data_IF_418195803469
#
_entry.id   IF_418195803469
#
_cell.length_a   1.000
_cell.length_b   1.000
_cell.length_c   1.000
_cell.angle_alpha   90.00
_cell.angle_beta   90.00
_cell.angle_gamma   90.00
#
_symmetry.space_group_name_H-M   'P 1'
#
loop_
_entity.id
_entity.type
_entity.pdbx_description
1 polymer ?
#
# COMPACT_ATOMS: atom_id res chain seq x y z
N UNK A 1 -16.87 40.69 21.50
CA UNK A 1 -17.03 39.40 21.79
C UNK A 1 -18.20 38.55 20.49
N UNK A 2 -17.09 38.36 19.65
CA UNK A 2 -17.60 37.72 17.95
C UNK A 2 -18.28 36.14 18.65
N UNK A 3 -19.49 35.76 18.53
CA UNK A 3 -19.69 34.00 18.81
C UNK A 3 -18.94 33.76 18.74
N UNK A 4 -18.72 32.28 18.65
CA UNK A 4 -17.85 31.24 18.60
C UNK A 4 -18.72 30.65 17.38
N UNK A 5 -17.49 30.38 16.16
CA UNK A 5 -18.37 29.91 15.20
C UNK A 5 -18.28 28.15 15.09
N UNK A 6 -19.72 28.58 15.03
CA UNK A 6 -20.61 26.66 15.16
C UNK A 6 -19.44 26.18 14.24
N UNK A 7 -18.39 25.06 14.57
CA UNK A 7 -17.70 24.35 14.00
C UNK A 7 -18.92 22.96 13.66
N UNK A 8 -19.58 23.31 12.53
CA UNK A 8 -20.55 22.10 11.79
C UNK A 8 -20.32 20.82 12.09
N UNK A 9 -20.63 20.26 12.78
CA UNK A 9 -20.35 18.57 13.22
C UNK A 9 -19.95 18.20 12.20
N UNK A 10 -19.37 17.05 11.32
CA UNK A 10 -19.22 16.65 9.92
C UNK A 10 -20.30 16.02 9.99
N UNK A 11 -21.11 16.20 8.87
CA UNK A 11 -22.66 14.96 8.67
C UNK A 11 -22.24 13.53 8.66
N UNK A 12 -22.24 12.90 9.49
CA UNK A 12 -22.30 11.27 9.81
C UNK A 12 -22.21 10.73 7.97
N UNK A 13 -21.59 10.19 7.30
CA UNK A 13 -22.19 9.64 6.17
C UNK A 13 -22.76 8.38 6.30
N UNK A 14 -23.64 8.43 5.12
CA UNK A 14 -24.80 7.29 5.08
C UNK A 14 -23.85 5.82 4.52
N UNK A 15 -24.58 4.79 4.64
CA UNK A 15 -23.24 3.73 4.44
C UNK A 15 -23.21 3.30 2.69
N UNK A 16 -24.39 3.57 2.01
CA UNK A 16 -23.98 3.67 1.29
C UNK A 16 -23.01 5.26 0.45
N UNK A 17 -22.96 6.02 0.89
CA UNK A 17 -21.96 7.38 0.11
C UNK A 17 -20.87 6.41 1.15
N UNK A 18 -20.51 5.86 2.02
CA UNK A 18 -19.39 5.28 2.39
C UNK A 18 -18.82 4.30 1.74
N UNK A 19 -19.70 2.88 0.88
CA UNK A 19 -19.14 2.08 0.31
C UNK A 19 -19.39 2.92 -1.40
N UNK A 20 -19.57 3.49 -1.84
CA UNK A 20 -19.34 4.20 -3.40
C UNK A 20 -18.29 4.92 -3.52
N UNK A 21 -17.73 5.14 -2.22
CA UNK A 21 -16.10 6.18 -2.45
C UNK A 21 -15.47 4.87 -2.18
N UNK A 22 -15.54 4.04 -1.42
CA UNK A 22 -14.46 3.12 -1.16
C UNK A 22 -14.28 1.59 -2.27
N UNK A 23 -15.70 2.11 -3.11
CA UNK A 23 -16.04 0.80 -4.44
C UNK A 23 -14.82 1.63 -5.30
N UNK A 24 -15.11 3.09 -5.31
CA UNK A 24 -14.74 3.58 -6.58
C UNK A 24 -13.22 3.85 -6.95
N UNK A 25 -12.55 4.19 -5.55
CA UNK A 25 -11.43 5.07 -5.39
C UNK A 25 -10.65 3.68 -4.88
N UNK A 26 -10.77 2.79 -3.78
CA UNK A 26 -10.15 1.77 -3.33
C UNK A 26 -9.54 0.78 -4.21
N UNK A 27 -10.11 0.37 -5.06
CA UNK A 27 -10.36 -0.74 -6.38
C UNK A 27 -9.30 -0.49 -7.41
N UNK A 28 -9.55 1.42 -7.83
CA UNK A 28 -8.20 1.56 -8.89
C UNK A 28 -7.21 2.16 -8.03
N UNK A 29 -6.32 1.17 -8.40
CA UNK A 29 -5.18 1.33 -7.95
C UNK A 29 -4.19 1.78 -8.94
N UNK A 30 -4.31 2.68 -9.73
CA UNK A 30 -3.53 3.15 -10.85
C UNK A 30 -2.59 4.00 -10.22
N UNK A 31 -1.46 3.43 -10.55
CA UNK A 31 0.17 4.28 -10.01
C UNK A 31 0.46 3.46 -8.49
N UNK A 32 0.33 2.20 -8.19
CA UNK A 32 0.69 1.75 -7.04
C UNK A 32 -0.24 2.60 -6.02
N UNK A 33 -0.36 1.88 -4.43
CA UNK A 33 -1.30 2.62 -3.34
C UNK A 33 -0.65 4.04 -2.81
N UNK A 34 -0.32 4.81 -3.37
CA UNK A 34 0.11 6.26 -3.24
C UNK A 34 -0.58 7.35 -3.41
N UNK A 35 -0.88 6.39 -5.05
CA UNK A 35 -1.69 7.51 -5.84
C UNK A 35 -4.09 6.92 -5.02
N UNK A 36 -3.99 5.82 -4.86
CA UNK A 36 -5.52 5.55 -4.25
C UNK A 36 -5.09 6.32 -3.06
N UNK A 37 -4.36 6.17 -1.95
CA UNK A 37 -4.21 7.29 -0.89
C UNK A 37 -4.27 8.74 -0.96
N UNK A 38 -3.73 9.55 -2.56
CA UNK A 38 -3.93 10.33 -2.65
C UNK A 38 -5.19 11.38 -3.15
N UNK A 39 -5.85 10.21 -3.71
CA UNK A 39 -6.90 10.18 -3.99
C UNK A 39 -7.91 10.52 -3.06
N UNK A 40 -8.17 9.57 -1.98
CA UNK A 40 -8.70 8.70 -1.10
C UNK A 40 -8.85 10.59 -0.21
N UNK A 41 -7.47 10.67 0.25
CA UNK A 41 -6.96 11.90 0.77
C UNK A 41 -7.74 12.95 0.71
N UNK A 42 -8.08 13.42 -0.55
CA UNK A 42 -8.78 14.56 -1.34
C UNK A 42 -10.47 14.42 -1.29
N UNK A 43 -10.52 13.38 -1.23
CA UNK A 43 -12.21 12.72 -1.43
C UNK A 43 -12.56 12.99 0.29
N UNK A 44 -11.82 12.67 1.19
CA UNK A 44 -12.61 12.73 1.99
C UNK A 44 -12.24 13.99 2.95
N UNK A 45 -11.32 14.45 3.36
CA UNK A 45 -11.08 15.65 3.35
C UNK A 45 -11.36 16.66 2.81
N UNK A 46 -10.89 17.09 1.49
CA UNK A 46 -11.16 18.52 0.95
C UNK A 46 -12.58 18.30 0.27
N UNK A 47 -13.47 17.01 -0.28
CA UNK A 47 -14.58 17.70 -0.95
C UNK A 47 -15.64 17.13 -0.06
N UNK A 48 -15.59 16.09 0.45
CA UNK A 48 -16.78 15.67 1.37
C UNK A 48 -16.64 16.01 2.88
N UNK A 49 -15.15 16.40 3.66
CA UNK A 49 -15.17 17.00 4.83
C UNK A 49 -15.41 15.77 5.99
N UNK A 50 -14.96 14.68 5.73
CA UNK A 50 -15.84 14.10 6.21
C UNK A 50 -14.97 12.97 8.18
N UNK A 51 -13.41 13.26 7.47
CA UNK A 51 -12.65 13.21 8.88
C UNK A 51 -11.59 14.52 8.97
N UNK A 52 -10.98 14.89 9.95
CA UNK A 52 -9.64 15.56 10.08
C UNK A 52 -8.60 15.30 9.62
N UNK A 53 -7.75 15.72 9.39
CA UNK A 53 -6.35 15.92 8.93
C UNK A 53 -5.63 14.91 9.81
N UNK A 54 -5.89 15.19 11.17
CA UNK A 54 -5.35 14.48 12.12
C UNK A 54 -6.02 12.95 12.34
N UNK A 55 -7.24 12.55 11.91
CA UNK A 55 -7.75 11.72 12.04
C UNK A 55 -7.08 10.54 11.15
N UNK A 56 -7.14 11.10 9.59
CA UNK A 56 -6.48 10.40 8.16
C UNK A 56 -5.17 10.59 8.71
N UNK A 57 -4.20 10.98 9.23
CA UNK A 57 -2.82 10.63 9.34
C UNK A 57 -2.85 9.74 10.44
N UNK A 58 -3.60 9.47 11.87
CA UNK A 58 -3.32 8.61 12.45
C UNK A 58 -4.23 7.35 11.91
N UNK A 59 -5.05 7.79 11.07
CA UNK A 59 -5.33 5.87 10.34
C UNK A 59 -4.43 5.70 9.33
N UNK A 60 -3.98 6.99 8.69
CA UNK A 60 -2.61 5.59 7.47
C UNK A 60 -1.30 5.53 8.43
N UNK A 61 -0.85 6.16 9.87
CA UNK A 61 0.37 5.58 10.48
C UNK A 61 -0.07 4.33 10.86
N UNK A 62 -1.74 4.34 11.78
CA UNK A 62 -1.87 2.57 12.06
C UNK A 62 -1.86 1.63 10.98
N UNK A 63 -2.07 1.99 10.02
CA UNK A 63 -2.17 1.19 8.61
C UNK A 63 -1.33 0.71 8.23
N UNK A 64 -0.23 1.19 8.13
CA UNK A 64 1.05 0.95 7.98
C UNK A 64 1.85 0.54 9.07
N UNK A 65 1.79 0.27 10.21
CA UNK A 65 1.96 -0.26 11.42
C UNK A 65 1.27 -1.83 11.15
N UNK A 66 -0.04 -2.39 11.16
CA UNK A 66 -0.27 -3.61 10.58
C UNK A 66 0.02 -4.34 9.65
N UNK A 67 0.55 -5.61 9.78
CA UNK A 67 1.06 -6.49 8.89
C UNK A 67 -0.41 -6.71 7.90
N UNK A 68 0.18 -6.71 6.71
CA UNK A 68 -0.85 -6.99 5.43
C UNK A 68 -1.25 -5.98 4.49
N UNK A 69 -2.29 -5.93 3.77
CA UNK A 69 -2.80 -4.67 2.89
C UNK A 69 -3.51 -3.38 3.42
N UNK A 70 -2.18 -2.70 4.07
CA UNK A 70 -1.73 -1.29 4.18
C UNK A 70 -3.47 -0.69 3.95
N UNK A 71 -2.95 -0.70 2.76
CA UNK A 71 -4.65 0.27 2.05
C UNK A 71 -6.05 -0.67 2.43
N UNK A 72 -6.25 -1.41 2.66
CA UNK A 72 -7.59 -2.23 3.27
C UNK A 72 -7.66 -2.07 4.76
N UNK A 73 -6.01 -1.37 4.97
CA UNK A 73 -6.42 -1.49 6.83
C UNK A 73 -6.96 -0.20 6.93
N UNK A 74 -6.06 0.67 6.33
CA UNK A 74 -6.35 1.95 6.17
C UNK A 74 -7.85 2.65 5.96
N UNK A 75 -8.86 1.72 4.49
CA UNK A 75 -10.18 2.05 4.45
C UNK A 75 -11.28 1.08 5.73
N UNK A 76 -10.75 0.13 6.76
CA UNK A 76 -11.27 0.12 7.32
C UNK A 76 -11.04 1.01 8.18
N UNK A 77 -10.07 1.11 9.06
CA UNK A 77 -10.10 2.22 9.98
C UNK A 77 -10.87 3.63 9.15
N UNK A 78 -10.65 4.18 8.30
CA UNK A 78 -11.53 5.21 7.93
C UNK A 78 -12.79 5.24 8.78
N UNK A 79 -13.29 3.68 7.66
CA UNK A 79 -14.86 3.39 7.91
C UNK A 79 -15.04 3.24 9.65
N UNK A 80 -13.95 2.59 10.13
CA UNK A 80 -14.78 3.23 11.46
C UNK A 80 -14.83 3.85 12.30
N UNK A 81 -13.73 5.09 11.79
CA UNK A 81 -14.40 6.77 12.17
C UNK A 81 -15.50 7.20 11.85
N UNK A 82 -15.98 6.32 10.92
CA UNK A 82 -17.01 7.14 9.84
C UNK A 82 -18.51 6.71 10.57
N UNK A 83 -18.40 5.19 11.02
CA UNK A 83 -19.66 5.04 11.80
C UNK A 83 -19.29 4.17 12.68
N UNK A 84 -18.14 3.81 13.05
CA UNK A 84 -17.85 2.81 13.79
C UNK A 84 -17.84 1.26 12.91
N UNK A 85 -18.38 0.35 13.89
CA UNK A 85 -18.17 -0.93 13.25
C UNK A 85 -18.68 -1.53 12.27
N UNK A 86 -19.81 -0.69 11.91
CA UNK A 86 -20.69 -1.00 10.41
C UNK A 86 -19.70 -0.01 9.25
N UNK A 87 -19.43 0.94 9.48
CA UNK A 87 -18.28 1.00 8.68
C UNK A 87 -17.09 0.89 8.34
N UNK A 88 -16.44 0.35 9.53
CA UNK A 88 -15.40 -0.53 9.03
C UNK A 88 -15.47 -2.24 8.12
N UNK A 89 -16.98 -2.47 8.52
CA UNK A 89 -17.42 -3.57 7.41
C UNK A 89 -17.71 -3.60 6.19
N UNK A 90 -18.50 -2.29 5.87
CA UNK A 90 -18.88 -1.68 4.79
C UNK A 90 -17.62 -1.20 3.95
N UNK A 91 -16.71 -0.44 4.35
CA UNK A 91 -15.46 0.05 4.13
C UNK A 91 -14.79 -0.83 3.51
N UNK A 92 -14.27 -2.12 4.27
CA UNK A 92 -13.64 -3.50 3.93
C UNK A 92 -14.04 -3.81 2.52
N UNK A 93 -15.46 -4.58 2.82
CA UNK A 93 -16.28 -5.33 1.83
C UNK A 93 -16.16 -4.45 0.48
N UNK A 94 -16.19 -2.77 0.84
CA UNK A 94 -16.68 -2.25 -1.13
C UNK A 94 -15.46 -2.11 -1.09
N UNK A 95 -13.83 -2.13 -0.35
CA UNK A 95 -12.53 -2.25 -0.98
C UNK A 95 -12.42 -3.63 -1.19
N UNK A 96 -12.54 -4.76 -0.98
CA UNK A 96 -11.79 -6.00 -1.20
C UNK A 96 -12.92 -6.86 -2.14
N UNK A 97 -14.61 -6.51 -2.10
CA UNK A 97 -15.54 -7.57 -2.92
C UNK A 97 -14.76 -7.75 -4.80
N UNK A 98 -14.91 -6.03 -4.76
CA UNK A 98 -14.76 -5.73 -6.26
C UNK A 98 -13.42 -6.42 -7.03
N UNK A 99 -12.38 -6.58 -6.32
CA UNK A 99 -11.13 -6.95 -6.44
C UNK A 99 -11.09 -8.41 -6.53
N UNK A 100 -12.08 -9.16 -5.23
CA UNK A 100 -11.96 -10.75 -5.79
C UNK A 100 -12.62 -10.85 -6.53
N UNK A 101 -13.93 -10.22 -6.88
CA UNK A 101 -14.58 -10.71 -7.67
C UNK A 101 -13.86 -10.46 -9.30
N UNK A 102 -13.19 -9.36 -10.04
CA UNK A 102 -12.28 -9.48 -10.75
C UNK A 102 -11.60 -10.35 -10.89
N UNK A 103 -10.45 -10.83 -9.94
CA UNK A 103 -9.44 -12.18 -10.29
C UNK A 103 -10.12 -13.10 -10.14
N UNK A 104 -11.51 -13.92 -9.41
CA UNK A 104 -12.09 -14.78 -9.88
C UNK A 104 -12.23 -15.00 -11.57
N UNK A 105 -12.82 -13.97 -12.05
CA UNK A 105 -13.43 -14.02 -13.34
C UNK A 105 -12.07 -14.13 -13.93
N UNK A 106 -11.23 -13.13 -13.97
CA UNK A 106 -9.86 -13.43 -14.65
C UNK A 106 -9.79 -14.88 -14.89
N UNK A 107 -9.10 -15.37 -14.00
CA UNK A 107 -9.16 -16.39 -13.35
C UNK A 107 -9.67 -17.81 -14.21
N UNK A 108 -10.84 -17.62 -13.83
CA UNK A 108 -12.04 -18.47 -14.77
C UNK A 108 -11.42 -18.55 -15.98
N UNK A 109 -11.66 -17.12 -16.82
CA UNK A 109 -11.47 -16.72 -18.34
C UNK A 109 -10.35 -17.67 -18.36
N UNK A 110 -8.93 -17.17 -17.88
CA UNK A 110 -7.64 -17.84 -18.22
C UNK A 110 -7.81 -19.36 -18.13
N UNK A 111 -8.47 -20.22 -17.32
CA UNK A 111 -8.37 -21.51 -17.24
C UNK A 111 -8.56 -22.24 -18.02
N UNK A 112 -10.16 -21.65 -18.62
CA UNK A 112 -10.88 -22.26 -20.25
C UNK A 112 -9.77 -21.73 -21.18
N UNK A 113 -8.87 -20.85 -20.99
CA UNK A 113 -8.22 -20.03 -22.30
C UNK A 113 -6.35 -21.12 -22.45
N UNK A 114 -6.46 -21.67 -21.26
CA UNK A 114 -4.71 -21.63 -20.62
C UNK A 114 -3.80 -22.37 -22.11
N UNK A 115 -5.02 -23.18 -22.86
CA UNK A 115 -4.14 -24.17 -23.90
C UNK A 115 -3.83 -22.79 -25.11
N UNK A 116 -4.01 -22.08 -25.24
CA UNK A 116 -4.57 -20.92 -26.53
C UNK A 116 -2.53 -20.45 -26.17
N UNK A 117 -1.81 -20.46 -26.56
CA UNK A 117 -0.32 -19.73 -26.92
C UNK A 117 -0.09 -18.33 -26.65
N UNK A 118 -1.16 -17.58 -27.16
CA UNK A 118 -1.54 -16.12 -27.20
C UNK A 118 -1.55 -15.46 -25.27
N UNK A 119 -2.93 -16.24 -24.97
CA UNK A 119 -2.88 -16.23 -23.70
C UNK A 119 -1.99 -16.16 -22.56
N UNK A 120 -0.98 -17.46 -22.90
CA UNK A 120 0.54 -17.71 -21.97
C UNK A 120 1.18 -16.73 -22.48
N UNK A 121 1.01 -15.94 -23.52
CA UNK A 121 2.39 -15.21 -23.89
C UNK A 121 2.13 -13.78 -23.20
N UNK A 122 0.72 -13.65 -23.33
CA UNK A 122 0.46 -12.07 -22.77
C UNK A 122 0.41 -12.06 -21.18
N UNK A 123 0.13 -13.41 -20.43
CA UNK A 123 0.48 -13.36 -18.97
C UNK A 123 2.04 -13.47 -18.91
N UNK A 124 3.07 -14.46 -19.52
CA UNK A 124 4.64 -14.07 -19.31
C UNK A 124 4.98 -12.66 -19.37
N UNK A 125 4.07 -12.17 -20.40
CA UNK A 125 4.56 -10.18 -20.83
C UNK A 125 3.97 -9.71 -19.56
N UNK A 126 3.27 -9.81 -18.94
CA UNK A 126 2.58 -9.61 -17.66
C UNK A 126 3.22 -9.26 -16.58
N UNK A 127 3.79 -10.99 -16.35
CA UNK A 127 4.60 -11.26 -15.40
C UNK A 127 5.70 -10.31 -15.51
N UNK A 128 6.30 -10.14 -16.54
CA UNK A 128 7.79 -9.91 -17.10
C UNK A 128 7.90 -8.14 -16.53
N UNK A 129 6.81 -7.72 -17.20
CA UNK A 129 6.72 -6.27 -16.95
C UNK A 129 6.30 -5.85 -15.62
N UNK A 130 5.73 -6.64 -14.46
CA UNK A 130 5.81 -6.81 -13.03
C UNK A 130 7.39 -6.63 -12.43
N UNK A 131 8.32 -7.29 -13.11
CA UNK A 131 9.38 -8.01 -12.54
C UNK A 131 10.09 -6.57 -13.05
N UNK A 132 9.94 -6.21 -14.38
CA UNK A 132 10.66 -4.83 -14.59
C UNK A 132 10.53 -3.80 -13.86
N UNK A 133 9.40 -3.28 -12.86
CA UNK A 133 8.66 -2.58 -12.47
C UNK A 133 9.26 -2.46 -10.92
N UNK A 134 8.96 -3.71 -10.68
CA UNK A 134 9.91 -4.30 -9.23
C UNK A 134 11.30 -3.67 -9.39
N UNK A 135 12.29 -4.24 -10.06
CA UNK A 135 13.68 -3.87 -10.49
C UNK A 135 13.62 -2.55 -10.37
N UNK A 136 13.27 -1.48 -11.52
CA UNK A 136 12.92 -0.38 -11.31
C UNK A 136 12.36 0.15 -10.34
N UNK A 137 11.80 -0.28 -9.27
CA UNK A 137 11.31 0.23 -7.68
C UNK A 137 12.69 0.23 -6.86
N UNK A 138 13.23 -1.03 -7.11
CA UNK A 138 14.63 -1.05 -6.10
C UNK A 138 15.43 -0.27 -6.56
N UNK A 139 15.81 -0.09 -7.91
CA UNK A 139 16.69 0.88 -8.72
C UNK A 139 16.34 2.25 -7.80
N UNK A 140 15.23 2.73 -7.75
CA UNK A 140 14.65 4.34 -7.55
C UNK A 140 15.10 4.50 -6.10
N UNK A 141 15.21 3.14 -5.51
CA UNK A 141 15.40 3.36 -4.09
C UNK A 141 16.91 3.88 -3.77
N UNK A 142 17.55 2.62 -4.45
CA UNK A 142 19.34 2.46 -4.37
C UNK A 142 19.84 3.73 -4.83
N UNK A 143 19.25 4.22 -6.13
CA UNK A 143 20.30 5.38 -6.76
C UNK A 143 20.65 6.38 -6.01
N UNK A 144 19.82 7.17 -4.82
CA UNK A 144 20.51 8.19 -4.38
C UNK A 144 21.07 7.74 -3.99
N UNK A 145 21.35 6.73 -3.10
CA UNK A 145 22.94 6.23 -2.27
C UNK A 145 23.79 5.64 -2.82
N UNK A 146 23.87 5.63 -4.03
CA UNK A 146 24.98 5.68 -5.26
C UNK A 146 25.81 6.67 -5.48
N UNK A 147 26.67 7.05 -4.38
CA UNK A 147 27.40 8.49 -4.58
C UNK A 147 28.60 8.49 -3.91
N UNK A 148 29.80 8.19 -4.12
CA UNK A 148 31.30 8.33 -3.65
C UNK A 148 31.48 7.10 -2.69
N UNK A 149 31.76 6.72 -1.72
CA UNK A 149 32.47 5.82 -0.39
C UNK A 149 30.44 5.12 -0.63
N UNK A 150 29.40 5.56 -0.09
CA UNK A 150 28.38 4.80 -0.40
C UNK A 150 28.04 3.91 -0.83
N UNK A 151 28.34 3.46 -2.39
CA UNK A 151 28.13 2.82 -3.55
C UNK A 151 28.77 1.68 -3.27
N UNK A 152 30.29 1.44 -2.42
CA UNK A 152 30.53 0.31 -1.81
C UNK A 152 29.66 -0.08 -0.91
N UNK A 153 28.85 0.53 0.21
CA UNK A 153 28.53 0.30 1.29
C UNK A 153 26.91 -0.31 0.96
N UNK A 154 26.22 0.39 -0.40
CA UNK A 154 25.34 -0.41 -0.47
C UNK A 154 24.87 -1.57 -1.15
N UNK A 155 26.53 -1.63 -2.26
CA UNK A 155 26.57 -2.91 -2.83
C UNK A 155 26.66 -4.15 -1.94
N UNK A 156 27.85 -3.99 -1.00
CA UNK A 156 28.09 -4.42 -0.10
C UNK A 156 26.90 -5.42 1.18
N UNK A 157 26.17 -4.17 1.10
CA UNK A 157 25.23 -4.87 2.01
C UNK A 157 23.71 -5.29 1.24
N UNK A 158 23.45 -5.36 0.18
CA UNK A 158 22.50 -5.79 -0.95
C UNK A 158 22.86 -6.93 -1.20
N UNK A 159 24.41 -7.37 -1.41
CA UNK A 159 24.78 -8.68 -1.81
C UNK A 159 24.81 -9.27 -0.63
N UNK A 160 25.29 -9.05 0.39
CA UNK A 160 25.41 -9.81 1.90
C UNK A 160 24.20 -10.27 1.98
N UNK A 161 22.94 -9.48 2.14
CA UNK A 161 21.52 -9.61 2.40
C UNK A 161 21.02 -10.90 1.14
N UNK A 162 20.99 -10.94 0.13
CA UNK A 162 20.93 -11.53 -0.89
C UNK A 162 21.40 -13.24 -0.83
N UNK A 163 22.75 -12.86 -0.51
CA UNK A 163 23.54 -14.16 -0.35
C UNK A 163 23.47 -14.84 0.82
N UNK A 164 22.89 -14.43 2.42
CA UNK A 164 21.87 -14.84 3.86
C UNK A 164 20.89 -15.38 3.32
N UNK A 165 19.64 -14.39 1.99
CA UNK A 165 18.77 -15.21 1.59
C UNK A 165 18.70 -16.45 0.86
N UNK A 166 19.84 -16.50 0.10
CA UNK A 166 19.80 -17.18 -1.23
C UNK A 166 20.70 -18.66 -1.15
N UNK A 167 21.92 -18.33 -0.28
CA UNK A 167 22.51 -19.42 0.67
C UNK A 167 22.34 -19.81 2.21
N UNK A 168 22.13 -18.98 2.73
CA UNK A 168 21.89 -19.51 4.21
C UNK A 168 20.29 -19.98 4.64
N UNK A 169 19.50 -19.99 3.72
CA UNK A 169 17.48 -19.84 3.70
C UNK A 169 16.89 -19.27 4.67
N UNK A 170 18.07 -17.52 5.06
CA UNK A 170 17.65 -17.64 6.26
C UNK A 170 16.05 -16.37 5.80
N UNK A 171 15.23 -16.49 6.29
CA UNK A 171 14.04 -15.84 5.93
C UNK A 171 13.86 -13.91 6.16
N UNK A 172 13.50 -13.42 5.15
CA UNK A 172 13.30 -11.87 5.08
C UNK A 172 13.67 -11.32 5.96
N UNK A 173 12.85 -11.74 7.26
CA UNK A 173 12.35 -11.19 8.85
C UNK A 173 13.91 -11.59 9.21
N UNK A 174 14.57 -12.29 9.30
CA UNK A 174 15.85 -12.97 10.01
C UNK A 174 16.94 -11.96 9.63
N UNK A 175 16.73 -11.76 7.82
CA UNK A 175 17.75 -10.97 7.59
C UNK A 175 17.55 -9.60 7.62
N UNK A 176 16.50 -8.93 7.75
CA UNK A 176 15.87 -7.69 8.59
C UNK A 176 16.79 -6.82 9.82
N UNK A 177 16.54 -8.09 11.01
CA UNK A 177 16.57 -8.35 12.15
C UNK A 177 17.93 -8.38 12.35
N UNK A 178 18.75 -8.78 11.62
CA UNK A 178 20.64 -9.05 11.64
C UNK A 178 20.76 -7.43 11.10
N UNK A 179 19.98 -7.08 9.92
CA UNK A 179 20.50 -5.69 9.24
C UNK A 179 20.25 -4.63 10.40
N UNK A 180 19.17 -4.53 10.64
CA UNK A 180 19.06 -3.48 12.43
C UNK A 180 19.87 -3.62 13.20
N UNK A 181 20.82 -4.77 14.06
CA UNK A 181 21.17 -5.13 14.86
C UNK A 181 22.62 -4.57 14.44
N UNK A 182 23.34 -5.21 13.01
CA UNK A 182 24.08 -4.17 12.34
C UNK A 182 24.24 -3.38 12.28
N UNK A 183 23.04 -2.05 11.77
CA UNK A 183 22.78 -0.80 11.93
C UNK A 183 22.82 0.04 13.18
N UNK A 184 22.34 -0.73 13.94
CA UNK A 184 22.55 -0.51 15.58
C UNK A 184 23.95 -0.40 16.09
N UNK A 185 24.69 -0.97 15.56
CA UNK A 185 26.14 -1.03 16.27
C UNK A 185 27.06 -0.30 15.36
N UNK A 186 26.60 -0.21 14.38
CA UNK A 186 27.34 0.44 13.14
C UNK A 186 27.24 2.24 13.16
N UNK A 187 27.91 3.23 13.47
CA UNK A 187 28.31 4.79 13.92
C UNK A 187 27.28 5.51 12.27
N UNK A 188 26.80 6.27 12.96
CA UNK A 188 25.87 6.75 12.03
C UNK A 188 26.37 7.61 10.94
N UNK A 189 26.27 6.93 9.80
CA UNK A 189 26.78 7.37 8.41
C UNK A 189 26.35 8.73 8.26
N UNK A 190 27.54 9.55 8.48
CA UNK A 190 27.34 10.96 8.73
C UNK A 190 27.09 11.55 6.95
N UNK A 191 26.01 11.74 6.48
CA UNK A 191 25.91 11.87 4.65
C UNK A 191 26.80 12.89 4.11
#
# INVERSE_FOLDING_TARGET
MTPPETETAPARPTLGAIADVFVRYANFTLGGGSLTVAVLHRELLDKRRWISVDNFTLCFGLARLTPGTNVLAFCTGVGWLLRGWWGALVALLASSIPCTIMVVVATALFSEAEGNRWVQAGIHGAIAAAVAITVKTCWTIAHPHWKGRARLRVAVIGAAAFLLYVVAGLSAIEVLLLAAVVGAVLPPVRA
#
